data_IF_302410842192
#
_entry.id   IF_302410842192
#
_cell.length_a   1.000
_cell.length_b   1.000
_cell.length_c   1.000
_cell.angle_alpha   90.00
_cell.angle_beta   90.00
_cell.angle_gamma   90.00
#
_symmetry.space_group_name_H-M   'P 1'
#
loop_
_entity.id
_entity.type
_entity.pdbx_description
1 polymer ?
#
# COMPACT_ATOMS: atom_id res chain seq x y z
N UNK A 1 41.76 63.89 6.41
CA UNK A 1 41.14 63.17 7.36
C UNK A 1 39.71 62.13 6.29
N UNK A 2 40.26 60.47 6.61
CA UNK A 2 39.94 59.73 6.13
C UNK A 2 38.30 59.65 6.12
N UNK A 3 37.30 59.40 5.49
CA UNK A 3 36.26 59.07 5.79
C UNK A 3 36.09 57.56 5.52
N UNK A 4 35.53 56.76 6.46
CA UNK A 4 35.62 55.55 6.13
C UNK A 4 34.03 55.29 5.59
N UNK A 5 33.60 54.55 4.89
CA UNK A 5 32.21 54.17 4.06
C UNK A 5 32.02 53.12 4.38
N UNK A 6 31.53 52.48 5.38
CA UNK A 6 30.33 51.10 5.64
C UNK A 6 30.07 50.54 4.94
N UNK A 7 29.42 49.45 4.06
CA UNK A 7 28.86 49.08 3.06
C UNK A 7 28.03 47.80 4.02
N UNK A 8 26.90 48.38 4.19
CA UNK A 8 26.05 47.39 4.99
C UNK A 8 25.29 46.21 3.89
N UNK A 9 25.87 45.10 4.60
CA UNK A 9 25.39 43.72 3.49
C UNK A 9 23.95 43.26 4.02
N UNK A 10 23.05 43.69 3.17
CA UNK A 10 21.73 43.01 3.68
C UNK A 10 21.63 41.59 3.18
N UNK A 11 21.67 40.89 4.11
CA UNK A 11 21.53 39.24 3.38
C UNK A 11 19.64 38.94 4.15
N UNK A 12 18.97 38.63 2.84
CA UNK A 12 17.73 38.46 2.37
C UNK A 12 17.87 37.24 2.29
N UNK A 13 17.46 36.16 3.29
CA UNK A 13 17.35 34.68 3.33
C UNK A 13 15.91 34.63 3.17
N UNK A 14 15.61 34.27 2.01
CA UNK A 14 14.79 33.37 1.49
C UNK A 14 14.15 32.29 2.01
N UNK A 15 12.98 32.31 3.01
CA UNK A 15 12.39 31.01 3.65
C UNK A 15 11.88 30.40 2.43
N UNK A 16 12.52 29.75 1.85
CA UNK A 16 11.84 28.56 0.83
C UNK A 16 10.41 28.11 1.69
N UNK A 17 9.20 27.69 1.30
CA UNK A 17 8.17 26.83 2.05
C UNK A 17 8.46 26.10 1.36
N UNK A 18 9.10 24.49 2.07
CA UNK A 18 9.27 23.60 1.99
C UNK A 18 7.25 22.91 2.23
N UNK A 19 6.93 22.93 1.31
CA UNK A 19 5.30 21.88 1.22
C UNK A 19 5.93 20.93 1.92
N UNK A 20 5.66 20.38 3.17
CA UNK A 20 5.11 18.84 3.70
C UNK A 20 4.17 18.29 2.86
N UNK A 21 4.28 17.91 1.92
CA UNK A 21 3.33 17.24 0.90
C UNK A 21 3.08 16.19 2.28
N UNK A 22 1.30 15.80 2.14
CA UNK A 22 0.66 15.11 3.18
C UNK A 22 1.34 13.61 2.93
N UNK A 23 1.48 12.76 1.25
CA UNK A 23 2.21 11.78 1.06
C UNK A 23 3.61 12.23 0.52
N UNK A 24 4.26 11.38 1.06
CA UNK A 24 5.89 11.24 1.23
C UNK A 24 6.51 10.33 0.21
N UNK A 25 5.95 9.15 -0.14
CA UNK A 25 6.06 8.29 -1.19
C UNK A 25 4.96 7.11 -1.17
N UNK A 26 5.15 6.13 -2.21
CA UNK A 26 4.80 4.98 -2.75
C UNK A 26 5.46 3.82 -2.64
N UNK A 27 5.28 3.03 -1.91
CA UNK A 27 5.76 1.80 -1.57
C UNK A 27 4.72 0.68 -2.19
N UNK A 28 5.90 -0.03 -3.60
CA UNK A 28 5.64 -1.31 -3.78
C UNK A 28 6.22 -2.83 -3.83
N UNK A 29 5.67 -3.37 -3.32
CA UNK A 29 6.49 -4.91 -2.83
C UNK A 29 5.64 -6.25 -3.78
N UNK A 30 6.63 -7.05 -4.02
CA UNK A 30 6.67 -8.30 -4.20
C UNK A 30 5.61 -8.91 -3.21
N UNK A 31 4.42 -9.04 -3.15
CA UNK A 31 4.42 -9.82 -1.77
C UNK A 31 4.15 -11.50 -2.04
N UNK A 32 3.99 -12.21 -3.16
CA UNK A 32 4.15 -13.44 -3.46
C UNK A 32 4.05 -13.73 -5.22
N UNK A 33 4.94 -14.17 -5.61
CA UNK A 33 4.94 -14.84 -6.84
C UNK A 33 4.54 -16.59 -6.73
N UNK A 34 3.31 -17.07 -7.22
CA UNK A 34 2.81 -17.82 -7.50
C UNK A 34 3.69 -19.23 -8.14
N UNK A 35 3.86 -20.13 -7.17
CA UNK A 35 4.92 -21.15 -8.24
C UNK A 35 4.23 -22.30 -9.42
N UNK A 36 3.25 -22.27 -9.13
CA UNK A 36 2.42 -23.50 -9.60
C UNK A 36 1.15 -23.19 -9.60
N UNK A 37 -0.09 -23.67 -10.57
CA UNK A 37 -1.42 -23.32 -10.09
C UNK A 37 -1.79 -23.99 -9.03
N UNK A 38 -2.30 -22.95 -8.49
CA UNK A 38 -2.79 -23.60 -6.76
C UNK A 38 -4.43 -23.80 -7.02
N UNK A 39 -4.92 -24.90 -7.04
CA UNK A 39 -5.75 -25.64 -7.15
C UNK A 39 -6.54 -25.47 -6.36
N UNK A 40 -7.91 -24.89 -5.45
CA UNK A 40 -8.76 -24.88 -4.22
C UNK A 40 -9.63 -25.62 -4.18
N UNK A 41 -10.67 -26.89 -4.60
CA UNK A 41 -11.81 -27.11 -4.67
C UNK A 41 -12.93 -26.65 -5.56
N UNK A 42 -13.92 -26.86 -5.72
CA UNK A 42 -14.84 -27.35 -6.69
C UNK A 42 -15.65 -26.09 -7.13
N UNK A 43 -15.20 -25.49 -8.02
CA UNK A 43 -15.97 -24.35 -8.74
C UNK A 43 -14.47 -23.20 -8.97
N UNK A 44 -13.85 -23.15 -7.87
CA UNK A 44 -12.79 -22.11 -7.93
C UNK A 44 -11.68 -22.00 -9.22
N UNK A 45 -11.74 -20.73 -10.01
CA UNK A 45 -10.51 -20.93 -10.96
C UNK A 45 -9.53 -21.01 -10.03
N UNK A 46 -8.14 -21.64 -10.66
CA UNK A 46 -7.34 -22.06 -10.11
C UNK A 46 -5.99 -20.74 -10.30
N UNK A 47 -5.61 -20.11 -8.61
CA UNK A 47 -4.32 -19.09 -8.97
C UNK A 47 -3.31 -19.40 -9.96
N UNK A 48 -3.39 -19.09 -11.01
CA UNK A 48 -2.04 -19.37 -12.10
C UNK A 48 -0.88 -19.41 -12.08
N UNK A 49 0.48 -20.41 -12.18
CA UNK A 49 1.70 -20.42 -12.00
C UNK A 49 2.07 -18.75 -12.76
N UNK A 50 3.20 -18.36 -12.09
CA UNK A 50 3.70 -17.05 -12.34
C UNK A 50 2.57 -15.54 -12.07
N UNK A 51 1.25 -15.64 -11.45
CA UNK A 51 0.51 -15.02 -10.69
C UNK A 51 1.41 -14.04 -9.47
N UNK A 52 1.35 -12.36 -9.48
CA UNK A 52 1.95 -11.93 -9.04
C UNK A 52 1.25 -11.27 -8.16
N UNK A 53 1.19 -11.34 -6.54
CA UNK A 53 0.26 -10.74 -5.75
C UNK A 53 1.13 -8.84 -5.23
N UNK A 54 1.14 -8.32 -5.62
CA UNK A 54 1.50 -6.72 -5.03
C UNK A 54 1.10 -6.42 -3.62
N UNK A 55 1.50 -5.58 -2.62
CA UNK A 55 1.32 -4.48 -1.79
C UNK A 55 1.93 -3.37 -1.63
N UNK A 56 0.84 -2.73 -2.02
CA UNK A 56 0.87 -1.14 -2.50
C UNK A 56 0.65 -0.83 -0.81
N UNK A 57 1.79 0.60 -0.47
CA UNK A 57 1.83 1.07 0.76
C UNK A 57 2.24 2.80 0.48
N UNK A 58 1.06 3.46 1.17
CA UNK A 58 1.06 5.01 1.27
C UNK A 58 2.40 5.38 2.05
N UNK A 59 3.01 6.18 2.19
CA UNK A 59 3.88 6.40 3.31
C UNK A 59 3.49 8.24 3.34
N UNK A 60 2.74 8.45 4.49
CA UNK A 60 2.60 9.28 5.01
C UNK A 60 3.06 10.48 5.65
N UNK A 61 3.19 11.67 5.62
CA UNK A 61 4.01 12.83 6.59
C UNK A 61 3.28 12.94 8.02
N UNK A 62 3.92 13.07 9.11
CA UNK A 62 3.57 12.97 10.78
C UNK A 62 2.41 13.61 10.70
N UNK A 63 1.17 13.09 11.49
CA UNK A 63 0.05 13.91 11.68
C UNK A 63 -0.63 13.89 10.27
N UNK A 64 -0.24 13.29 9.50
CA UNK A 64 -1.42 12.78 8.27
C UNK A 64 -2.56 11.51 8.37
N UNK A 65 -3.67 11.67 7.72
CA UNK A 65 -4.65 10.58 8.13
C UNK A 65 -5.06 10.67 6.32
N UNK A 66 -5.02 9.25 5.69
CA UNK A 66 -6.00 8.76 4.25
C UNK A 66 -7.27 8.99 4.43
N UNK A 67 -8.15 9.68 4.07
CA UNK A 67 -9.47 9.69 3.85
C UNK A 67 -10.17 9.02 3.19
N UNK A 68 -9.80 9.06 1.77
CA UNK A 68 -10.22 8.67 0.97
C UNK A 68 -9.40 8.25 -0.79
N UNK A 69 -9.31 7.01 -1.02
CA UNK A 69 -8.63 7.19 -2.72
C UNK A 69 -10.16 7.06 -3.50
N UNK A 70 -10.16 7.93 -4.61
CA UNK A 70 -11.00 7.87 -5.52
C UNK A 70 -10.71 8.80 -7.23
N UNK A 71 -11.08 8.16 -8.24
CA UNK A 71 -10.69 9.21 -9.27
C UNK A 71 -12.58 10.10 -9.36
N UNK A 72 -12.04 10.83 -9.68
CA UNK A 72 -12.86 11.85 -10.89
C UNK A 72 -13.12 11.71 -12.33
N UNK A 73 -13.92 12.72 -12.51
CA UNK A 73 -14.08 13.00 -14.07
C UNK A 73 -12.87 13.38 -15.03
N UNK A 74 -11.83 13.99 -14.29
CA UNK A 74 -10.49 14.39 -15.17
C UNK A 74 -9.21 13.69 -14.70
N UNK A 75 -9.66 12.50 -13.46
CA UNK A 75 -8.87 11.98 -12.81
C UNK A 75 -9.47 10.53 -12.50
N UNK A 76 -10.06 9.48 -13.61
CA UNK A 76 -10.28 8.55 -13.43
C UNK A 76 -8.95 7.52 -12.36
N UNK A 77 -10.01 6.40 -11.81
CA UNK A 77 -8.73 5.67 -10.99
C UNK A 77 -8.95 4.24 -11.58
N UNK A 78 -7.94 3.85 -12.08
CA UNK A 78 -7.73 3.07 -13.18
C UNK A 78 -7.28 1.48 -12.03
N UNK A 79 -7.77 0.47 -12.01
CA UNK A 79 -6.87 -0.88 -11.70
C UNK A 79 -7.11 -1.51 -12.40
N UNK A 80 -5.84 -2.27 -12.58
CA UNK A 80 -6.24 -3.71 -14.02
C UNK A 80 -5.02 -4.41 -13.44
N UNK A 81 -5.31 -5.35 -13.80
CA UNK A 81 -4.42 -6.94 -13.66
C UNK A 81 -4.35 -6.97 -15.46
N UNK A 82 -3.46 -8.28 -15.75
CA UNK A 82 -2.93 -8.71 -16.92
C UNK A 82 -3.43 -10.19 -16.84
N UNK A 83 -4.10 -10.57 -15.80
CA UNK A 83 -4.61 -11.71 -16.07
C UNK A 83 -5.85 -11.41 -15.30
N UNK A 84 -6.30 -12.23 -13.72
CA UNK A 84 -7.73 -11.89 -13.47
C UNK A 84 -7.24 -11.23 -11.55
N UNK A 85 -8.02 -10.76 -11.38
CA UNK A 85 -8.35 -10.56 -9.70
C UNK A 85 -8.81 -12.14 -9.31
N UNK A 86 -7.92 -12.28 -7.97
CA UNK A 86 -8.49 -13.62 -7.37
C UNK A 86 -8.67 -13.06 -6.03
N UNK A 87 -10.26 -13.48 -5.52
CA UNK A 87 -10.37 -13.91 -3.95
C UNK A 87 -10.30 -14.83 -3.55
N UNK A 88 -10.62 -15.55 -2.53
CA UNK A 88 -10.98 -16.81 -1.91
C UNK A 88 -12.10 -17.50 -1.51
N UNK A 89 -12.50 -18.22 -2.40
CA UNK A 89 -14.47 -18.40 -1.74
C UNK A 89 -14.30 -18.85 -0.53
N UNK A 90 -13.57 -19.52 0.22
CA UNK A 90 -14.25 -20.12 1.44
C UNK A 90 -13.94 -18.87 3.01
N UNK A 91 -12.70 -18.24 2.73
CA UNK A 91 -12.07 -17.39 3.59
C UNK A 91 -11.92 -16.17 3.16
N UNK A 92 -11.89 -15.38 2.03
CA UNK A 92 -12.00 -14.06 1.43
C UNK A 92 -13.09 -13.39 1.97
N UNK A 93 -12.78 -12.15 1.99
CA UNK A 93 -14.01 -11.09 2.70
C UNK A 93 -13.90 -9.92 1.75
N UNK A 94 -14.98 -8.97 2.58
CA UNK A 94 -15.06 -7.77 1.50
C UNK A 94 -14.33 -6.80 2.11
N UNK A 95 -13.55 -7.17 3.11
CA UNK A 95 -12.75 -5.99 4.20
C UNK A 95 -11.75 -6.73 4.83
N UNK A 96 -10.62 -5.96 4.74
CA UNK A 96 -9.53 -6.77 5.71
C UNK A 96 -9.30 -6.80 6.87
N UNK A 97 -10.40 -6.01 7.53
CA UNK A 97 -10.64 -6.15 9.14
C UNK A 97 -11.81 -7.70 9.28
N UNK A 98 -12.19 -7.93 8.46
CA UNK A 98 -13.33 -9.14 8.19
C UNK A 98 -12.25 -10.46 7.86
N UNK A 99 -10.95 -10.33 7.55
CA UNK A 99 -10.32 -11.48 7.32
C UNK A 99 -9.88 -12.37 8.67
N UNK A 100 -10.51 -13.62 8.85
CA UNK A 100 -9.75 -14.34 10.11
C UNK A 100 -8.55 -14.33 10.47
N UNK A 101 -7.64 -14.65 11.53
CA UNK A 101 -6.08 -14.56 11.54
C UNK A 101 -6.29 -15.72 11.70
N UNK A 102 -7.17 -16.67 11.94
CA UNK A 102 -6.35 -17.93 11.91
C UNK A 102 -6.44 -19.08 10.86
N UNK A 103 -7.04 -18.20 9.83
CA UNK A 103 -7.14 -19.12 8.15
C UNK A 103 -6.33 -17.92 7.26
N UNK A 104 -5.60 -16.94 7.45
CA UNK A 104 -4.74 -15.89 6.53
C UNK A 104 -3.70 -17.09 6.01
N UNK A 105 -3.12 -17.83 6.67
CA UNK A 105 -2.50 -18.47 6.15
C UNK A 105 -3.29 -19.99 5.47
N UNK A 106 -4.33 -20.38 5.23
CA UNK A 106 -5.11 -21.10 4.26
C UNK A 106 -5.49 -20.74 3.52
N UNK A 107 -5.84 -22.09 2.71
CA UNK A 107 -6.59 -21.17 1.17
C UNK A 107 -5.55 -20.24 0.56
N UNK A 108 -4.63 -19.83 1.03
CA UNK A 108 -4.08 -18.41 0.21
C UNK A 108 -4.77 -16.66 0.38
N UNK A 109 -5.66 -17.08 1.32
CA UNK A 109 -6.27 -15.73 1.40
C UNK A 109 -6.09 -14.78 1.27
N UNK A 110 -4.24 -14.85 1.98
CA UNK A 110 -3.45 -13.60 1.94
C UNK A 110 -2.89 -13.13 0.45
N UNK A 111 -3.50 -13.62 -0.42
CA UNK A 111 -3.01 -13.61 -2.04
C UNK A 111 -4.68 -12.56 -2.66
N UNK A 112 -5.14 -12.77 -1.54
CA UNK A 112 -7.35 -11.75 -2.52
C UNK A 112 -6.42 -10.56 -2.90
N UNK A 113 -7.43 -9.95 -3.69
CA UNK A 113 -7.08 -8.64 -4.47
C UNK A 113 -8.48 -7.66 -4.12
N UNK A 114 -7.55 -7.42 -2.62
CA UNK A 114 -8.71 -6.39 -1.98
C UNK A 114 -7.97 -4.90 -1.68
N UNK A 115 -8.88 -3.97 -1.69
CA UNK A 115 -7.97 -2.67 -1.16
C UNK A 115 -8.79 -2.56 0.00
N UNK A 116 -7.99 -2.05 1.13
CA UNK A 116 -7.98 -1.92 2.70
C UNK A 116 -7.30 -0.58 2.68
N UNK A 117 -8.03 0.41 3.84
CA UNK A 117 -7.46 1.34 4.84
C UNK A 117 -7.08 0.58 6.11
N UNK A 118 -5.17 0.59 6.14
CA UNK A 118 -5.15 0.17 7.80
C UNK A 118 -5.46 -1.62 7.75
N UNK A 119 -6.00 -1.95 7.50
CA UNK A 119 -6.43 -3.52 8.41
C UNK A 119 -6.29 -4.54 7.33
N UNK A 120 -5.41 -5.53 7.55
CA UNK A 120 -4.94 -6.71 6.78
C UNK A 120 -5.60 -8.12 7.10
N UNK A 121 -6.26 -8.31 8.42
CA UNK A 121 -7.04 -9.28 9.31
C UNK A 121 -7.81 -8.58 10.17
N UNK A 122 -8.60 -9.50 11.02
CA UNK A 122 -9.28 -9.23 12.19
C UNK A 122 -8.28 -8.50 13.29
N UNK A 123 -7.57 -9.12 13.67
CA UNK A 123 -6.01 -8.62 14.78
C UNK A 123 -5.41 -7.91 14.13
N UNK A 124 -5.02 -7.56 12.76
CA UNK A 124 -3.44 -6.80 12.56
C UNK A 124 -4.10 -5.74 11.43
N UNK A 125 -3.16 -4.47 11.63
CA UNK A 125 -2.82 -3.83 10.37
C UNK A 125 -2.02 -4.08 9.36
N UNK A 126 -1.95 -3.90 8.36
CA UNK A 126 -1.45 -4.09 6.80
C UNK A 126 -0.08 -3.61 6.80
N UNK A 127 1.48 -4.26 7.23
CA UNK A 127 2.47 -3.38 7.47
C UNK A 127 3.34 -4.32 6.56
N UNK A 128 4.38 -3.90 5.48
CA UNK A 128 5.32 -4.60 4.78
C UNK A 128 6.11 -5.33 5.51
N UNK A 129 6.21 -6.49 4.11
CA UNK A 129 7.19 -7.69 4.83
C UNK A 129 7.96 -7.62 5.71
N UNK A 130 9.07 -6.81 5.10
CA UNK A 130 9.96 -6.43 6.16
C UNK A 130 9.88 -6.24 7.88
N UNK A 131 8.48 -5.83 7.85
CA UNK A 131 8.13 -5.46 9.20
C UNK A 131 7.04 -6.71 9.50
N UNK A 132 6.57 -7.70 9.06
CA UNK A 132 6.49 -8.82 9.35
C UNK A 132 7.51 -10.42 9.47
N UNK A 133 7.83 -10.04 10.57
CA UNK A 133 9.08 -11.29 10.30
C UNK A 133 8.24 -12.57 10.78
N UNK A 134 7.29 -12.49 11.52
CA UNK A 134 6.61 -13.85 12.41
C UNK A 134 5.76 -14.23 11.29
N UNK A 135 5.75 -13.58 9.80
CA UNK A 135 4.58 -14.18 8.82
C UNK A 135 3.17 -14.15 9.05
N UNK A 136 2.57 -13.43 9.86
CA UNK A 136 0.90 -13.25 10.64
C UNK A 136 0.42 -12.64 9.73
N UNK A 137 1.05 -11.93 8.48
CA UNK A 137 0.29 -11.36 7.18
C UNK A 137 0.68 -11.92 5.63
#
# INVERSE_FOLDING_TARGET
MWRASSLLLVLTTTIGSLHAQAVEGLMVEVYHVNPADKDRGPGTPPLPAGAVTYRIFLDLAEGHQLQAVYGDRNHPLHLGTTGRFYNDRFYGRETGDDVPVDHVREHIVALDSWITVAFATEDHLAVPKRNDPDGSL
#
